data_IF_625969858067
#
_entry.id   IF_625969858067
#
_cell.length_a   1.000
_cell.length_b   1.000
_cell.length_c   1.000
_cell.angle_alpha   90.00
_cell.angle_beta   90.00
_cell.angle_gamma   90.00
#
_symmetry.space_group_name_H-M   'P 1'
#
loop_
_entity.id
_entity.type
_entity.pdbx_description
1 polymer ?
#
# COMPACT_ATOMS: atom_id res chain seq x y z
N UNK A 1 12.57 22.87 20.25
CA UNK A 1 11.68 21.58 19.88
C UNK A 1 12.58 20.17 19.99
N UNK A 2 11.76 19.65 20.88
CA UNK A 2 12.81 18.39 20.69
C UNK A 2 12.33 17.64 19.45
N UNK A 3 13.23 16.70 18.76
CA UNK A 3 13.45 16.74 17.25
C UNK A 3 12.24 15.21 17.66
N UNK A 4 11.03 15.13 16.81
CA UNK A 4 10.37 14.18 16.83
C UNK A 4 11.19 12.79 16.78
N UNK A 5 10.78 12.19 18.22
CA UNK A 5 12.63 10.74 17.92
C UNK A 5 11.93 9.75 16.62
N UNK A 6 10.79 9.66 16.33
CA UNK A 6 10.24 8.86 15.40
C UNK A 6 10.42 8.91 14.01
N UNK A 7 10.56 10.59 13.71
CA UNK A 7 10.50 11.31 12.23
C UNK A 7 11.01 10.54 11.21
N UNK A 8 12.15 9.88 11.37
CA UNK A 8 13.21 9.04 10.41
C UNK A 8 12.45 7.88 10.39
N UNK A 9 11.92 7.59 11.21
CA UNK A 9 10.89 6.10 10.91
C UNK A 9 10.34 5.93 10.31
N UNK A 10 9.38 7.27 10.54
CA UNK A 10 7.91 7.49 9.60
C UNK A 10 8.54 7.93 7.95
N UNK A 11 9.03 8.54 7.75
CA UNK A 11 9.85 8.48 6.47
C UNK A 11 10.10 7.73 5.79
N UNK A 12 10.67 6.07 6.57
CA UNK A 12 11.03 5.34 6.08
C UNK A 12 9.89 4.02 5.48
N UNK A 13 8.87 4.23 6.63
CA UNK A 13 7.58 3.01 6.54
C UNK A 13 7.06 4.15 5.45
N UNK A 14 6.87 5.42 5.37
CA UNK A 14 5.45 5.76 4.00
C UNK A 14 6.35 5.60 2.94
N UNK A 15 7.27 5.88 2.50
CA UNK A 15 8.30 5.13 1.06
C UNK A 15 8.13 4.19 1.21
N UNK A 16 7.96 2.86 2.13
CA UNK A 16 8.20 1.31 2.15
C UNK A 16 9.43 0.82 1.85
N UNK A 17 10.07 1.58 2.33
CA UNK A 17 11.93 1.25 2.90
C UNK A 17 11.69 -0.07 4.49
N UNK A 18 10.61 -0.78 4.19
CA UNK A 18 10.72 -1.52 5.40
C UNK A 18 11.70 -2.56 6.34
N UNK A 19 12.75 -2.65 5.37
CA UNK A 19 14.35 -3.11 5.92
C UNK A 19 14.94 -2.05 6.56
N UNK A 20 14.94 -0.89 6.18
CA UNK A 20 15.89 0.03 6.43
C UNK A 20 14.74 0.45 7.37
N UNK A 21 13.55 0.60 7.87
CA UNK A 21 12.82 1.37 8.63
C UNK A 21 12.44 0.37 10.19
N UNK A 22 12.40 -1.30 10.13
CA UNK A 22 12.94 -2.05 10.71
C UNK A 22 14.19 -1.92 11.87
N UNK A 23 15.76 -1.37 11.03
CA UNK A 23 16.82 -1.31 11.84
C UNK A 23 16.79 0.09 12.25
N UNK A 24 16.41 0.76 11.54
CA UNK A 24 16.17 1.93 12.37
C UNK A 24 15.39 2.10 13.61
N UNK A 25 14.06 1.35 13.57
CA UNK A 25 13.53 1.42 15.09
C UNK A 25 14.40 0.75 15.97
N UNK A 26 14.65 -0.19 15.52
CA UNK A 26 15.99 -0.82 16.30
C UNK A 26 16.76 -0.22 17.25
N UNK A 27 17.52 0.66 16.61
CA UNK A 27 18.35 1.99 16.96
C UNK A 27 17.62 2.74 17.66
N UNK A 28 16.52 3.16 16.96
CA UNK A 28 16.17 4.27 17.92
C UNK A 28 15.54 4.27 19.67
N UNK A 29 15.74 4.43 20.62
CA UNK A 29 15.55 5.23 21.75
C UNK A 29 14.04 6.20 21.38
N UNK A 30 13.22 5.50 22.23
CA UNK A 30 11.94 6.03 22.38
C UNK A 30 11.53 7.12 23.71
N UNK A 31 10.89 7.78 23.71
CA UNK A 31 10.48 8.42 25.59
C UNK A 31 8.91 8.74 25.03
N UNK A 32 8.21 7.95 25.94
CA UNK A 32 7.01 8.00 26.45
C UNK A 32 6.37 7.08 25.83
N UNK A 33 4.76 6.49 26.71
CA UNK A 33 4.28 5.64 26.19
C UNK A 33 3.80 5.32 24.63
N UNK A 34 3.22 6.56 24.21
CA UNK A 34 2.31 6.90 22.87
C UNK A 34 3.61 6.60 21.89
N UNK A 35 4.54 7.07 21.67
CA UNK A 35 5.68 6.93 20.96
C UNK A 35 6.54 5.68 21.31
N UNK A 36 6.43 4.46 21.91
CA UNK A 36 6.71 2.88 22.34
C UNK A 36 5.70 2.39 21.67
N UNK A 37 4.57 2.59 21.74
CA UNK A 37 3.12 1.94 21.15
C UNK A 37 3.60 2.10 19.41
N UNK A 38 4.07 3.40 19.04
CA UNK A 38 3.35 3.34 17.68
C UNK A 38 4.83 2.62 17.16
N UNK A 39 6.58 2.64 17.68
CA UNK A 39 7.46 2.30 17.37
C UNK A 39 7.35 0.90 16.94
N UNK A 40 6.70 -0.27 18.26
CA UNK A 40 6.43 -1.04 18.21
C UNK A 40 5.44 -1.64 17.38
N UNK A 41 4.36 -0.91 16.93
CA UNK A 41 3.35 -0.95 15.88
C UNK A 41 3.72 -0.64 14.16
N UNK A 42 4.82 0.00 14.01
CA UNK A 42 5.94 0.01 13.30
C UNK A 42 6.34 -0.99 12.64
N UNK A 43 7.20 -1.42 13.99
CA UNK A 43 8.13 -2.62 13.44
C UNK A 43 7.20 -3.96 12.87
N UNK A 44 6.29 -4.06 13.99
CA UNK A 44 5.15 -5.02 13.41
C UNK A 44 4.53 -4.92 12.32
N UNK A 45 3.71 -3.61 11.49
CA UNK A 45 3.69 -3.50 10.12
C UNK A 45 4.34 -3.42 8.69
N UNK A 46 5.95 -3.37 9.55
CA UNK A 46 7.09 -3.68 8.48
C UNK A 46 7.19 -4.75 8.18
N UNK A 47 7.04 -5.80 9.32
CA UNK A 47 7.69 -7.09 9.10
C UNK A 47 6.01 -8.11 8.56
N UNK A 48 4.80 -7.27 8.48
CA UNK A 48 3.85 -7.95 8.34
C UNK A 48 3.45 -7.88 6.52
N UNK A 49 4.53 -6.23 6.04
CA UNK A 49 4.53 -6.16 4.88
C UNK A 49 5.51 -6.74 3.60
N UNK A 50 6.63 -7.08 4.70
CA UNK A 50 7.54 -8.38 3.81
C UNK A 50 6.69 -9.28 4.12
N UNK A 51 6.29 -9.95 4.79
CA UNK A 51 5.96 -11.55 4.89
C UNK A 51 4.97 -11.54 3.77
N UNK A 52 4.37 -10.11 3.76
CA UNK A 52 2.59 -10.66 2.43
C UNK A 52 3.66 -9.95 1.26
N UNK A 53 4.86 -9.70 0.53
CA UNK A 53 5.71 -9.11 -0.88
C UNK A 53 6.36 -10.41 -0.56
N UNK A 54 7.00 -10.83 0.45
CA UNK A 54 7.50 -12.50 -0.06
C UNK A 54 6.93 -14.06 -0.08
N UNK A 55 6.21 -14.28 0.88
CA UNK A 55 5.32 -14.96 1.09
C UNK A 55 3.47 -15.01 1.08
N UNK A 56 3.40 -13.92 0.30
CA UNK A 56 1.69 -14.04 0.09
C UNK A 56 0.46 -14.02 1.11
N UNK A 57 1.40 -14.78 2.73
CA UNK A 57 0.11 -14.75 3.41
C UNK A 57 1.19 -14.12 4.74
N UNK A 58 0.29 -13.91 6.05
CA UNK A 58 1.01 -13.36 7.14
C UNK A 58 0.34 -14.66 8.33
N UNK A 59 1.59 -15.28 8.78
CA UNK A 59 1.31 -15.81 9.89
C UNK A 59 0.49 -15.70 10.92
N UNK A 60 -0.25 -16.93 11.10
CA UNK A 60 -1.80 -16.95 11.85
C UNK A 60 -1.05 -16.47 13.74
N UNK A 61 0.19 -17.22 13.66
CA UNK A 61 0.39 -16.77 15.51
C UNK A 61 0.58 -15.60 15.94
N UNK A 62 1.61 -14.55 14.41
CA UNK A 62 1.75 -13.12 14.76
C UNK A 62 0.34 -12.29 15.15
N UNK A 63 -0.72 -12.24 14.44
CA UNK A 63 -1.52 -11.58 14.56
C UNK A 63 -2.65 -12.47 15.82
N UNK A 64 -2.32 -13.43 16.13
CA UNK A 64 -3.19 -13.83 17.62
C UNK A 64 -1.94 -13.24 18.69
N UNK A 65 -0.93 -12.93 18.40
CA UNK A 65 -0.02 -12.41 19.60
C UNK A 65 -0.03 -10.92 19.92
N UNK A 66 -0.44 -10.58 18.61
CA UNK A 66 -0.81 -9.20 18.14
C UNK A 66 -1.87 -8.86 18.83
N UNK A 67 -2.88 -9.64 18.79
CA UNK A 67 -4.44 -9.26 19.10
C UNK A 67 -3.91 -9.54 20.73
N UNK A 68 -3.56 -9.86 21.42
CA UNK A 68 -3.77 -10.63 22.61
C UNK A 68 -2.35 -9.34 23.70
N UNK A 69 -1.83 -8.71 22.78
CA UNK A 69 -0.77 -7.64 22.75
C UNK A 69 -1.34 -6.24 24.16
N UNK A 70 -0.97 -5.73 25.20
CA UNK A 70 -1.54 -4.63 25.49
C UNK A 70 -1.20 -3.20 24.79
N UNK A 71 -0.73 -3.58 23.74
CA UNK A 71 -0.44 -2.21 22.81
C UNK A 71 -1.55 -2.03 22.08
N UNK A 72 -2.23 -1.26 22.02
CA UNK A 72 -3.43 -0.73 21.19
C UNK A 72 -3.07 -0.69 19.64
N UNK A 73 -2.11 -0.06 19.41
CA UNK A 73 -1.96 0.02 18.04
C UNK A 73 -1.58 -1.44 17.28
N UNK A 74 -1.05 -2.43 18.39
CA UNK A 74 -1.20 -3.97 17.70
C UNK A 74 -2.55 -4.30 17.59
N UNK A 75 -3.48 -4.56 18.38
CA UNK A 75 -4.73 -5.11 18.92
C UNK A 75 -4.99 -4.65 17.76
N UNK A 76 -5.29 -3.27 17.38
CA UNK A 76 -5.69 -2.85 15.82
C UNK A 76 -5.07 -3.14 14.65
N UNK A 77 -3.64 -3.20 14.42
CA UNK A 77 -3.24 -3.51 13.49
C UNK A 77 -3.61 -5.10 13.17
N UNK A 78 -3.94 -6.07 14.07
CA UNK A 78 -3.99 -7.44 13.81
C UNK A 78 -5.47 -7.45 13.33
N UNK A 79 -6.56 -6.77 13.82
CA UNK A 79 -8.18 -6.65 13.53
C UNK A 79 -8.11 -6.19 12.09
N UNK A 80 -7.67 -5.57 12.24
CA UNK A 80 -7.07 -5.04 10.10
C UNK A 80 -6.38 -5.94 9.33
N UNK A 81 -4.89 -6.60 9.90
CA UNK A 81 -4.91 -7.65 9.17
C UNK A 81 -5.88 -8.59 8.56
N UNK A 82 -6.48 -9.28 9.68
CA UNK A 82 -7.32 -9.90 9.57
C UNK A 82 -8.86 -9.75 8.47
N UNK A 83 -8.88 -8.41 8.96
CA UNK A 83 -9.98 -7.81 7.95
C UNK A 83 -9.70 -7.60 6.13
N UNK A 84 -8.22 -7.57 6.03
CA UNK A 84 -8.06 -7.37 4.66
C UNK A 84 -7.71 -8.98 4.18
N UNK A 85 -7.52 -9.96 5.32
CA UNK A 85 -7.72 -11.56 4.61
C UNK A 85 -8.99 -12.04 4.56
N UNK A 86 -10.16 -11.80 5.07
CA UNK A 86 -11.12 -11.76 5.28
C UNK A 86 -11.94 -12.19 3.97
N UNK A 87 -12.48 -13.07 3.86
CA UNK A 87 -12.92 -14.03 2.21
C UNK A 87 -14.66 -13.72 1.69
N UNK A 88 -15.25 -13.51 3.03
CA UNK A 88 -17.29 -12.64 3.45
C UNK A 88 -16.84 -11.41 3.99
N UNK A 89 -17.86 -10.94 3.08
CA UNK A 89 -18.55 -9.59 3.59
C UNK A 89 -19.11 -9.43 4.80
N UNK A 90 -19.02 -10.51 5.40
CA UNK A 90 -20.21 -10.70 6.86
C UNK A 90 -19.09 -10.57 7.94
N UNK A 91 -17.99 -11.41 7.69
CA UNK A 91 -16.50 -11.12 8.34
C UNK A 91 -16.00 -9.65 8.30
N UNK A 92 -16.07 -9.48 7.14
CA UNK A 92 -14.87 -8.35 7.01
C UNK A 92 -16.19 -7.29 8.11
N UNK A 93 -17.65 -6.88 8.24
CA UNK A 93 -18.48 -6.42 8.80
C UNK A 93 -18.57 -6.55 10.22
N UNK A 94 -17.99 -8.19 10.63
CA UNK A 94 -17.54 -8.15 12.38
C UNK A 94 -16.54 -7.32 12.95
N UNK A 95 -15.27 -7.51 11.98
CA UNK A 95 -14.38 -6.66 12.39
C UNK A 95 -13.90 -5.84 12.01
N UNK A 96 -14.78 -4.84 11.19
CA UNK A 96 -15.21 -3.12 10.78
C UNK A 96 -15.90 -2.93 12.44
N UNK A 97 -16.79 -3.64 13.03
CA UNK A 97 -17.89 -3.54 14.02
C UNK A 97 -16.57 -3.74 15.45
N UNK A 98 -15.32 -4.60 15.36
CA UNK A 98 -14.48 -4.83 16.38
C UNK A 98 -13.57 -3.35 16.09
N UNK A 99 -13.20 -3.20 15.01
CA UNK A 99 -11.75 -2.02 14.86
C UNK A 99 -12.91 -0.34 15.79
N UNK A 100 -14.39 -0.61 15.08
CA UNK A 100 -15.08 0.51 15.85
C UNK A 100 -15.41 0.50 17.20
N UNK A 101 -15.26 -0.70 17.74
CA UNK A 101 -15.07 -0.56 19.07
C UNK A 101 -13.59 -0.50 19.96
N UNK A 102 -13.13 -0.37 19.13
CA UNK A 102 -11.32 -0.11 19.35
C UNK A 102 -11.04 1.09 19.45
N UNK A 103 -11.75 1.93 19.02
CA UNK A 103 -11.51 3.44 18.43
C UNK A 103 -12.14 4.31 19.69
N UNK A 104 -13.41 3.32 20.46
CA UNK A 104 -14.14 4.22 21.57
C UNK A 104 -13.50 4.15 22.64
N UNK A 105 -12.12 3.15 22.81
CA UNK A 105 -11.23 2.81 23.92
C UNK A 105 -10.70 3.99 24.04
N UNK A 106 -10.62 5.06 25.25
CA UNK A 106 -10.42 6.21 25.56
C UNK A 106 -8.43 5.89 25.17
N UNK A 107 -7.90 6.06 24.60
CA UNK A 107 -6.61 6.10 24.42
C UNK A 107 -5.83 5.99 22.93
N UNK A 108 -6.60 5.19 21.60
CA UNK A 108 -6.27 4.70 20.66
C UNK A 108 -6.57 6.06 19.54
N UNK A 109 -5.29 6.37 19.32
CA UNK A 109 -5.45 7.26 17.78
C UNK A 109 -5.45 6.27 16.90
N UNK A 110 -4.21 5.55 16.93
CA UNK A 110 -4.39 4.36 15.50
C UNK A 110 -5.45 4.03 15.25
N UNK A 111 -6.54 3.28 16.27
CA UNK A 111 -7.72 2.94 15.78
C UNK A 111 -8.57 3.24 14.77
N UNK A 112 -8.61 4.77 15.08
CA UNK A 112 -9.56 5.68 14.44
C UNK A 112 -8.66 5.55 12.56
N UNK A 113 -7.64 5.32 12.47
CA UNK A 113 -6.88 5.29 11.07
C UNK A 113 -7.36 3.79 10.47
N UNK A 114 -7.52 3.16 11.15
CA UNK A 114 -7.46 1.58 10.96
C UNK A 114 -9.10 1.49 10.69
N UNK A 115 -9.91 1.98 11.43
CA UNK A 115 -11.40 2.06 11.72
C UNK A 115 -12.00 2.87 10.31
N UNK A 116 -11.12 3.84 10.08
CA UNK A 116 -11.59 4.95 8.92
C UNK A 116 -11.25 4.43 7.67
N UNK A 117 -9.58 3.29 7.42
CA UNK A 117 -9.44 3.10 6.33
C UNK A 117 -10.53 1.67 5.51
N UNK A 118 -11.26 0.45 7.33
CA UNK A 118 -12.06 -0.23 7.02
C UNK A 118 -13.03 0.03 6.53
N UNK A 119 -14.03 1.09 6.87
CA UNK A 119 -15.08 1.56 6.53
C UNK A 119 -15.02 2.22 5.05
N UNK A 120 -13.65 3.07 4.69
CA UNK A 120 -13.79 3.14 3.21
C UNK A 120 -13.81 2.20 2.47
N UNK A 121 -12.87 1.08 2.29
CA UNK A 121 -12.62 -0.45 2.18
C UNK A 121 -14.40 -0.85 1.94
N UNK A 122 -15.42 -0.89 3.19
CA UNK A 122 -16.70 -1.29 2.92
C UNK A 122 -17.87 -0.11 1.97
N UNK A 123 -16.76 1.01 1.27
CA UNK A 123 -18.05 2.04 0.95
C UNK A 123 -18.59 2.54 1.42
N UNK A 124 -18.37 2.78 2.65
CA UNK A 124 -19.15 3.64 4.08
C UNK A 124 -18.31 4.95 4.27
N UNK A 125 -18.53 5.74 3.25
CA UNK A 125 -17.31 7.14 3.04
C UNK A 125 -17.71 8.07 4.03
N UNK A 126 -18.71 8.40 3.87
CA UNK A 126 -19.37 8.65 5.26
C UNK A 126 -18.59 8.55 6.49
N UNK A 127 -19.19 7.10 6.86
CA UNK A 127 -17.98 6.96 8.56
C UNK A 127 -16.38 7.25 7.88
N UNK A 128 -15.44 7.06 7.00
CA UNK A 128 -14.82 7.07 6.48
C UNK A 128 -13.84 8.48 6.84
N UNK A 129 -14.44 9.73 6.03
CA UNK A 129 -14.62 10.94 6.35
C UNK A 129 -14.79 11.81 7.69
N UNK A 130 -15.83 11.10 8.13
CA UNK A 130 -16.00 11.22 9.50
C UNK A 130 -14.66 11.28 10.37
N UNK A 131 -14.34 9.56 10.41
CA UNK A 131 -13.16 9.66 11.44
C UNK A 131 -12.11 10.13 10.91
N UNK A 132 -11.63 9.69 9.72
CA UNK A 132 -10.56 10.75 9.00
C UNK A 132 -10.21 12.32 9.68
N UNK A 133 -11.55 12.70 9.75
CA UNK A 133 -11.60 14.32 10.49
C UNK A 133 -11.19 14.57 11.22
N UNK A 134 -11.43 13.37 12.34
CA UNK A 134 -11.52 13.17 14.52
C UNK A 134 -9.76 13.91 14.66
N UNK A 135 -8.84 14.02 14.01
CA UNK A 135 -8.03 13.66 14.21
C UNK A 135 -7.14 14.65 13.29
N UNK A 136 -6.29 15.53 13.69
CA UNK A 136 -5.24 16.69 12.77
C UNK A 136 -4.01 16.53 13.06
N UNK A 137 -3.83 15.06 12.04
CA UNK A 137 -3.19 14.50 11.88
C UNK A 137 -1.97 14.42 10.33
N UNK A 138 -1.43 14.25 10.02
CA UNK A 138 -0.51 14.50 8.44
C UNK A 138 -1.13 13.48 7.82
N UNK A 139 -1.27 11.76 8.54
CA UNK A 139 -1.58 10.98 8.25
C UNK A 139 -2.66 10.10 8.33
N UNK A 140 -3.97 11.00 8.82
CA UNK A 140 -5.12 11.30 8.49
C UNK A 140 -5.26 11.94 7.39
N UNK A 141 -5.02 13.22 6.85
CA UNK A 141 -5.03 13.97 6.24
C UNK A 141 -4.99 13.30 4.93
N UNK A 142 -3.72 12.63 4.56
CA UNK A 142 -3.36 11.26 3.56
C UNK A 142 -4.34 10.82 3.54
N UNK A 143 -4.77 10.21 4.43
CA UNK A 143 -5.77 8.99 4.53
C UNK A 143 -7.14 9.50 4.34
N UNK A 144 -7.33 10.70 4.15
CA UNK A 144 -9.07 11.67 3.78
C UNK A 144 -8.97 11.74 1.98
N UNK A 145 -7.69 12.53 1.92
CA UNK A 145 -7.34 12.38 0.30
C UNK A 145 -7.30 10.97 -0.41
N UNK A 146 -6.80 9.84 0.38
CA UNK A 146 -6.99 8.70 -0.40
C UNK A 146 -8.68 8.21 -0.71
N UNK A 147 -9.03 8.32 0.64
CA UNK A 147 -10.79 8.35 0.49
C UNK A 147 -11.38 9.50 -0.51
N UNK A 148 -11.61 10.74 -0.56
CA UNK A 148 -11.55 11.35 -1.67
C UNK A 148 -11.27 10.86 -3.20
N UNK A 149 -9.75 10.09 -3.38
CA UNK A 149 -9.66 9.48 -4.51
C UNK A 149 -10.81 8.42 -4.60
N UNK A 150 -10.60 7.25 -4.11
CA UNK A 150 -11.58 6.46 -4.04
C UNK A 150 -12.91 6.74 -4.10
N UNK A 151 -13.36 7.99 -3.83
CA UNK A 151 -14.82 8.59 -4.09
C UNK A 151 -15.23 9.27 -5.03
N UNK A 152 -13.91 9.42 -6.23
CA UNK A 152 -13.91 10.06 -7.22
C UNK A 152 -13.83 11.55 -7.09
N UNK A 153 -13.56 11.85 -6.58
CA UNK A 153 -13.69 13.44 -6.18
C UNK A 153 -12.01 14.07 -6.10
N UNK A 154 -11.74 14.23 -7.33
CA UNK A 154 -10.13 14.55 -7.77
C UNK A 154 -9.99 15.96 -7.25
N UNK A 155 -10.93 16.91 -7.49
CA UNK A 155 -10.80 18.13 -6.91
C UNK A 155 -10.91 18.54 -5.86
N UNK A 156 -11.53 17.46 -5.02
CA UNK A 156 -10.96 17.48 -3.40
C UNK A 156 -10.09 17.34 -3.27
N UNK A 157 -9.59 15.96 -3.65
CA UNK A 157 -8.02 15.04 -3.29
C UNK A 157 -7.44 16.05 -3.27
N UNK A 158 -6.85 17.27 -4.60
CA UNK A 158 -6.01 17.84 -4.88
C UNK A 158 -5.91 18.86 -3.82
N UNK A 159 -7.07 19.66 -3.60
CA UNK A 159 -6.87 20.35 -2.45
C UNK A 159 -6.38 20.16 -1.20
N UNK A 160 -6.88 18.96 -0.99
CA UNK A 160 -6.19 18.34 0.61
C UNK A 160 -4.62 18.21 0.29
N UNK A 161 -4.37 17.61 -0.57
CA UNK A 161 -2.86 17.26 -1.25
C UNK A 161 -2.20 19.21 -0.90
N UNK A 162 -2.85 20.07 -1.55
CA UNK A 162 -1.81 21.41 -1.61
C UNK A 162 -1.93 21.89 -0.25
N UNK A 163 -2.92 21.42 0.92
CA UNK A 163 -3.40 21.94 2.07
C UNK A 163 -1.54 21.40 2.86
N UNK A 164 -1.95 19.68 2.39
CA UNK A 164 -0.79 18.94 3.21
C UNK A 164 0.68 19.50 2.53
N UNK A 165 1.08 19.69 1.91
CA UNK A 165 1.92 20.49 1.03
C UNK A 165 2.27 21.57 1.99
N UNK A 166 1.61 22.66 1.73
CA UNK A 166 1.80 23.74 2.04
C UNK A 166 2.10 24.45 3.70
N UNK A 167 1.94 22.65 4.53
CA UNK A 167 2.14 22.80 5.86
C UNK A 167 3.86 22.19 6.54
N UNK A 168 4.48 21.29 5.52
CA UNK A 168 5.93 20.95 5.03
C UNK A 168 5.84 20.15 3.72
N UNK A 169 6.17 20.60 2.73
CA UNK A 169 6.07 19.88 1.19
C UNK A 169 7.51 19.35 1.59
N UNK A 170 8.35 19.54 1.80
CA UNK A 170 9.69 18.30 2.02
C UNK A 170 9.80 17.49 2.81
N UNK A 171 8.07 17.19 4.24
CA UNK A 171 7.67 15.76 4.54
C UNK A 171 7.49 14.60 3.38
N UNK A 172 8.18 13.49 3.26
CA UNK A 172 7.92 12.29 2.89
C UNK A 172 6.80 12.07 2.64
N UNK A 173 5.73 12.57 3.72
CA UNK A 173 4.07 12.49 3.64
C UNK A 173 3.43 13.25 2.88
N UNK A 174 4.38 13.90 2.63
CA UNK A 174 3.01 15.30 1.59
C UNK A 174 3.85 15.02 0.22
N UNK A 175 5.06 15.13 -0.33
CA UNK A 175 5.48 14.25 -1.02
C UNK A 175 4.77 12.71 -1.91
N UNK A 176 4.75 12.12 -0.92
CA UNK A 176 3.61 10.85 -1.18
C UNK A 176 1.95 11.19 -1.56
N UNK A 177 1.37 12.24 -0.47
CA UNK A 177 0.14 12.90 -1.21
C UNK A 177 0.21 13.14 -2.31
N UNK A 178 0.92 14.23 -2.34
CA UNK A 178 0.89 14.94 -4.35
C UNK A 178 1.12 13.74 -5.56
N UNK A 179 2.25 12.78 -5.07
CA UNK A 179 2.19 11.80 -5.90
C UNK A 179 0.77 11.11 -6.42
N UNK A 180 0.01 10.46 -4.79
CA UNK A 180 -0.94 9.82 -5.26
C UNK A 180 -1.97 10.14 -6.17
N UNK A 181 -2.03 11.61 -6.09
CA UNK A 181 -3.27 12.66 -7.02
C UNK A 181 -2.61 12.53 -8.45
N UNK A 182 -1.46 12.57 -8.65
CA UNK A 182 -0.71 12.81 -10.38
C UNK A 182 -0.93 11.27 -10.51
N UNK A 183 -0.75 10.26 -10.02
CA UNK A 183 -0.94 8.63 -9.68
C UNK A 183 -2.55 8.62 -10.91
N UNK A 184 -3.34 9.24 -9.70
CA UNK A 184 -4.56 9.40 -10.11
C UNK A 184 -5.09 9.97 -11.43
N UNK A 185 -4.31 10.79 -11.64
CA UNK A 185 -4.61 12.09 -12.79
C UNK A 185 -4.07 11.29 -13.92
N UNK A 186 -2.67 10.55 -13.95
CA UNK A 186 -2.25 9.99 -15.07
C UNK A 186 -3.24 8.48 -15.40
N UNK A 187 -3.83 8.19 -14.28
CA UNK A 187 -4.88 6.84 -14.97
C UNK A 187 -6.34 7.18 -15.56
N UNK A 188 -6.58 8.67 -15.21
CA UNK A 188 -7.76 9.00 -15.89
C UNK A 188 -7.38 9.75 -17.27
N UNK A 189 -5.93 10.19 -17.68
CA UNK A 189 -5.72 11.11 -18.86
C UNK A 189 -5.11 9.15 -19.90
N UNK A 190 -5.13 8.14 -18.82
CA UNK A 190 -5.02 6.88 -19.69
C UNK A 190 -5.85 6.77 -20.32
N UNK A 191 -7.25 6.44 -19.40
CA UNK A 191 -8.73 6.25 -19.61
C UNK A 191 -9.30 7.20 -21.04
N UNK A 192 -8.49 8.14 -21.01
CA UNK A 192 -8.74 8.89 -22.51
C UNK A 192 -8.10 8.92 -23.78
N UNK A 193 -7.47 8.09 -23.63
CA UNK A 193 -6.43 7.71 -24.30
C UNK A 193 -5.23 9.09 -24.65
N UNK A 194 -4.99 10.14 -23.49
CA UNK A 194 -4.05 10.78 -23.47
C UNK A 194 -2.61 10.73 -22.84
N UNK A 195 -2.36 10.09 -24.06
CA UNK A 195 -0.57 8.99 -23.32
C UNK A 195 0.39 9.94 -23.35
N UNK A 196 0.33 11.21 -23.62
CA UNK A 196 1.58 12.16 -23.36
C UNK A 196 1.24 12.66 -21.55
N UNK A 197 -0.42 13.28 -21.57
CA UNK A 197 -0.40 13.76 -20.39
C UNK A 197 -0.15 12.97 -19.25
N UNK A 198 -0.89 11.84 -19.57
CA UNK A 198 -0.70 10.57 -18.51
C UNK A 198 0.54 10.25 -18.17
N UNK A 199 1.69 10.32 -19.17
CA UNK A 199 3.16 10.20 -19.08
C UNK A 199 3.77 10.91 -17.73
N UNK A 200 3.32 12.37 -18.53
CA UNK A 200 4.20 13.10 -17.16
C UNK A 200 3.42 13.38 -16.44
N UNK A 201 2.27 13.03 -16.04
CA UNK A 201 1.83 13.27 -14.30
C UNK A 201 1.99 11.60 -14.01
N UNK A 202 2.65 10.28 -14.40
CA UNK A 202 3.33 9.51 -13.64
C UNK A 202 4.40 9.40 -13.52
N UNK A 203 4.87 10.40 -14.20
CA UNK A 203 6.46 10.55 -14.07
C UNK A 203 6.88 11.05 -13.12
N UNK A 204 5.58 12.61 -13.09
CA UNK A 204 6.16 13.52 -11.37
C UNK A 204 5.61 12.27 -10.25
N UNK A 205 4.36 11.47 -10.21
CA UNK A 205 4.45 11.06 -8.94
C UNK A 205 5.33 10.14 -8.99
N UNK A 206 6.46 9.53 -9.86
CA UNK A 206 7.56 8.38 -9.94
C UNK A 206 8.69 9.22 -9.00
N UNK A 207 9.02 10.44 -9.43
CA UNK A 207 10.07 11.19 -8.81
C UNK A 207 9.85 11.34 -7.19
N UNK A 208 8.65 11.52 -7.12
CA UNK A 208 8.21 11.42 -5.50
C UNK A 208 8.21 10.15 -5.09
N UNK A 209 7.41 9.35 -5.58
CA UNK A 209 7.51 8.02 -4.96
C UNK A 209 7.74 6.66 -5.68
N UNK A 210 8.98 6.34 -5.89
CA UNK A 210 9.35 5.35 -7.08
C UNK A 210 9.25 3.93 -6.71
N UNK A 211 8.68 4.06 -5.63
CA UNK A 211 8.19 2.69 -4.95
C UNK A 211 6.46 2.22 -5.12
N UNK A 212 5.77 3.22 -5.58
CA UNK A 212 4.43 2.80 -5.94
C UNK A 212 3.45 1.86 -7.29
N UNK A 213 3.26 0.85 -6.87
CA UNK A 213 3.34 -0.05 -7.77
C UNK A 213 2.16 0.73 -8.55
N UNK A 214 1.09 1.61 -8.17
CA UNK A 214 0.00 1.86 -9.56
C UNK A 214 0.88 3.26 -10.12
N UNK A 215 1.93 3.86 -9.86
CA UNK A 215 2.53 4.35 -10.79
C UNK A 215 3.51 4.10 -11.71
N UNK A 216 4.19 2.93 -11.30
CA UNK A 216 4.80 1.79 -11.90
C UNK A 216 4.14 1.33 -13.49
N UNK A 217 2.50 0.82 -12.84
CA UNK A 217 2.02 0.13 -13.83
C UNK A 217 1.20 1.25 -15.02
N UNK A 218 1.15 2.60 -14.63
CA UNK A 218 0.88 3.85 -15.34
C UNK A 218 1.85 4.24 -16.18
N UNK A 219 3.20 3.57 -15.91
CA UNK A 219 4.47 4.50 -16.61
C UNK A 219 4.52 2.85 -17.46
N UNK A 220 4.35 1.75 -17.61
CA UNK A 220 4.16 0.92 -18.24
C UNK A 220 3.35 1.08 -19.48
N UNK A 221 1.81 1.04 -19.13
CA UNK A 221 1.06 1.16 -19.76
C UNK A 221 1.15 2.36 -20.63
N UNK A 222 1.78 3.75 -20.19
CA UNK A 222 1.81 4.89 -21.39
C UNK A 222 3.25 4.32 -22.11
N UNK A 223 4.13 4.22 -21.31
CA UNK A 223 5.14 3.93 -22.55
C UNK A 223 5.17 2.39 -23.69
N UNK A 224 4.22 1.80 -23.50
CA UNK A 224 3.82 0.08 -24.40
C UNK A 224 2.97 1.06 -25.47
N UNK A 225 1.70 2.12 -25.08
CA UNK A 225 1.27 2.78 -26.00
C UNK A 225 1.68 3.63 -27.12
N UNK A 226 2.83 4.06 -26.13
CA UNK A 226 3.87 5.35 -27.41
C UNK A 226 4.75 4.35 -28.09
N UNK A 227 5.17 3.09 -28.12
CA UNK A 227 6.09 2.27 -29.13
C UNK A 227 7.23 2.38 -28.02
N UNK A 228 7.59 3.13 -27.05
CA UNK A 228 8.81 2.96 -25.99
C UNK A 228 8.75 1.98 -25.17
N UNK A 229 9.04 0.67 -25.84
CA UNK A 229 9.35 -1.21 -25.11
C UNK A 229 10.37 -0.46 -24.08
N UNK A 230 11.68 -0.22 -24.69
CA UNK A 230 12.81 -0.16 -23.64
C UNK A 230 12.27 0.10 -22.71
N UNK A 231 11.58 1.88 -22.68
CA UNK A 231 11.52 2.20 -21.38
C UNK A 231 10.40 1.24 -20.02
N UNK A 232 9.55 0.58 -21.02
CA UNK A 232 8.61 -0.40 -20.42
C UNK A 232 9.08 -1.03 -19.60
N UNK A 233 10.28 -2.07 -20.50
CA UNK A 233 11.11 -3.13 -19.63
C UNK A 233 11.61 -2.51 -18.23
N UNK A 234 12.61 -1.68 -18.77
CA UNK A 234 12.79 -0.50 -17.29
C UNK A 234 11.91 -0.24 -16.31
N UNK A 235 10.35 -0.21 -16.24
CA UNK A 235 9.53 -0.04 -15.28
C UNK A 235 9.16 -1.41 -14.79
N UNK A 236 9.09 -2.22 -15.79
CA UNK A 236 8.83 -4.13 -15.42
C UNK A 236 9.40 -4.33 -14.61
N UNK A 237 10.62 -4.44 -14.63
CA UNK A 237 11.88 -5.33 -14.08
C UNK A 237 11.85 -4.28 -12.96
N UNK A 238 11.44 -2.69 -12.43
CA UNK A 238 11.54 -2.36 -11.33
C UNK A 238 10.05 -2.32 -10.06
N UNK A 239 8.85 -2.88 -10.84
CA UNK A 239 7.27 -3.37 -10.37
C UNK A 239 8.00 -5.07 -9.74
N UNK A 240 8.63 -5.57 -10.62
CA UNK A 240 8.72 -6.79 -10.47
C UNK A 240 9.93 -7.00 -9.13
N UNK A 241 10.77 -5.86 -9.21
CA UNK A 241 11.67 -6.00 -7.57
C UNK A 241 10.77 -5.48 -6.27
N UNK A 242 10.00 -4.48 -6.82
CA UNK A 242 9.31 -3.71 -5.34
C UNK A 242 8.01 -4.63 -5.54
N UNK A 243 6.96 -4.68 -6.09
CA UNK A 243 5.94 -5.64 -6.23
C UNK A 243 6.07 -7.00 -6.63
N UNK A 244 6.78 -8.22 -5.78
CA UNK A 244 7.04 -9.20 -6.68
C UNK A 244 5.42 -10.15 -6.78
N UNK A 245 4.63 -9.83 -6.20
CA UNK A 245 3.32 -10.55 -5.98
C UNK A 245 2.28 -9.59 -6.66
N UNK A 246 2.57 -8.57 -7.36
CA UNK A 246 1.29 -7.38 -7.69
C UNK A 246 0.95 -8.63 -9.01
N UNK A 247 -0.47 -8.43 -9.29
CA UNK A 247 -1.18 -9.03 -10.53
C UNK A 247 -0.96 -9.31 -11.42
N UNK A 248 0.04 -8.16 -12.34
CA UNK A 248 0.72 -7.74 -13.59
C UNK A 248 2.03 -8.65 -13.38
N UNK A 249 2.37 -8.60 -12.33
CA UNK A 249 3.91 -9.19 -12.49
C UNK A 249 3.76 -10.56 -12.09
N UNK A 250 3.04 -11.27 -11.75
CA UNK A 250 2.06 -13.10 -10.96
C UNK A 250 2.01 -13.38 -12.81
N UNK A 251 0.69 -12.67 -13.97
CA UNK A 251 0.32 -12.77 -15.20
C UNK A 251 1.73 -13.02 -15.50
N UNK A 252 2.35 -11.49 -16.33
CA UNK A 252 3.25 -12.23 -16.52
C UNK A 252 4.67 -13.23 -16.84
N UNK A 253 4.83 -13.58 -15.15
CA UNK A 253 5.75 -14.44 -15.18
C UNK A 253 4.40 -16.47 -15.30
N UNK A 254 3.40 -16.21 -15.34
CA UNK A 254 2.52 -17.58 -15.90
C UNK A 254 2.48 -17.27 -17.43
N UNK A 255 2.47 -16.32 -17.80
CA UNK A 255 2.46 -16.58 -19.42
C UNK A 255 3.77 -16.62 -20.19
N UNK A 256 4.73 -15.70 -19.18
CA UNK A 256 6.49 -16.47 -19.90
C UNK A 256 6.39 -17.95 -19.73
N UNK A 257 5.84 -18.76 -18.62
CA UNK A 257 6.02 -20.00 -18.22
C UNK A 257 5.01 -21.12 -19.20
N UNK A 258 3.73 -20.39 -19.55
CA UNK A 258 3.08 -20.85 -20.59
C UNK A 258 4.08 -20.87 -22.10
N UNK A 259 4.40 -19.94 -22.34
CA UNK A 259 4.94 -20.06 -23.75
C UNK A 259 6.50 -21.12 -23.69
N UNK A 260 7.21 -21.02 -22.44
CA UNK A 260 8.23 -21.51 -22.56
C UNK A 260 7.91 -23.05 -22.68
N UNK A 261 6.99 -23.37 -22.17
CA UNK A 261 6.19 -24.81 -22.12
C UNK A 261 5.64 -25.07 -23.81
N UNK A 262 5.41 -24.08 -23.94
CA UNK A 262 4.41 -24.45 -25.36
C UNK A 262 6.02 -24.69 -26.41
N UNK A 263 6.53 -24.42 -26.36
CA UNK A 263 8.43 -23.93 -27.05
C UNK A 263 8.98 -25.26 -26.94
N UNK A 264 8.35 -26.39 -26.22
CA UNK A 264 9.29 -27.39 -25.78
C UNK A 264 8.59 -28.49 -26.68
N UNK A 265 9.10 -29.22 -28.02
CA UNK A 265 8.24 -30.28 -28.68
C UNK A 265 8.18 -31.26 -27.79
N UNK A 266 6.60 -31.72 -27.60
CA UNK A 266 6.53 -33.26 -26.50
C UNK A 266 7.17 -34.17 -27.52
N UNK A 267 7.92 -34.47 -26.67
CA UNK A 267 8.98 -35.89 -27.31
C UNK A 267 8.25 -37.00 -27.70
N UNK A 268 7.64 -37.34 -28.97
CA UNK A 268 6.72 -38.49 -28.80
C UNK A 268 6.92 -39.62 -27.78
N UNK A 269 6.08 -40.36 -26.96
CA UNK A 269 6.40 -41.22 -25.98
C UNK A 269 6.45 -42.45 -27.07
N UNK A 270 7.93 -43.58 -27.09
CA UNK A 270 7.83 -44.60 -28.13
C UNK A 270 6.95 -45.43 -27.53
N UNK A 271 6.18 -45.60 -28.88
CA UNK A 271 5.15 -46.66 -29.08
C UNK A 271 6.27 -48.04 -28.91
N UNK A 272 5.14 -48.74 -27.87
CA UNK A 272 5.90 -50.45 -27.61
C UNK A 272 5.38 -51.03 -28.91
N UNK A 273 6.81 -51.45 -29.31
CA UNK A 273 6.09 -52.68 -30.34
C UNK A 273 5.68 -53.97 -29.42
N UNK A 274 4.31 -54.39 -30.23
CA UNK A 274 3.87 -55.34 -29.66
C UNK A 274 5.18 -56.41 -30.68
N UNK A 275 5.91 -57.99 -30.07
CA UNK A 275 6.01 -58.82 -30.97
C UNK A 275 4.87 -59.62 -30.79
N UNK A 276 5.13 -59.98 -32.43
CA UNK A 276 4.69 -61.25 -33.01
C UNK A 276 4.45 -62.63 -32.17
#
# INVERSE_FOLDING_TARGET
MEEDELSQCRALYYVGLYDLCIARCGATHVTGTLAQQEKEGMLYACRLMQSRQMQGNVNPNEIRAMSASPNPFLRSLAVYTQFLAATSSQEQLTLYHQLRALMQEQANTFSVFFAASAAAALGNFSDALQFASQLQLLEMRVLKLQILLLMNRGDLAEEEARQVAAQNDDAPLSKLATALVDTRKAAANIQRRDWNSAFEDALKAYQQAPQDSDTLVNLICCCRNMKRHQDADFYVERLSSVAPSHPMVAKMRELHAAFANAGVPQTASPRTAVPL
#
